data_IF_188022646458
#
_entry.id   IF_188022646458
#
_cell.length_a   1.000
_cell.length_b   1.000
_cell.length_c   1.000
_cell.angle_alpha   90.00
_cell.angle_beta   90.00
_cell.angle_gamma   90.00
#
_symmetry.space_group_name_H-M   'P 1'
#
loop_
_entity.id
_entity.type
_entity.pdbx_description
1 polymer ?
#
# COMPACT_ATOMS: atom_id res chain seq x y z
N UNK A 1 -10.07 -5.81 24.87
CA UNK A 1 -10.35 -6.12 23.47
C UNK A 1 -9.20 -6.55 22.77
N UNK A 2 -8.36 -6.00 22.52
CA UNK A 2 -6.96 -5.96 21.91
C UNK A 2 -6.24 -7.56 22.31
N UNK A 3 -6.23 -7.57 23.47
CA UNK A 3 -5.72 -8.76 24.41
C UNK A 3 -6.15 -9.87 24.13
N UNK A 4 -7.77 -9.36 24.30
CA UNK A 4 -8.76 -10.80 24.16
C UNK A 4 -8.50 -11.46 22.47
N UNK A 5 -8.31 -10.46 21.20
CA UNK A 5 -7.75 -10.60 20.26
C UNK A 5 -6.96 -11.52 19.83
N UNK A 6 -5.73 -11.31 20.52
CA UNK A 6 -4.68 -11.97 20.55
C UNK A 6 -4.50 -12.62 21.19
N UNK A 7 -4.91 -13.38 22.56
CA UNK A 7 -4.95 -14.22 23.24
C UNK A 7 -5.88 -15.60 22.84
N UNK A 8 -6.67 -15.17 21.93
CA UNK A 8 -7.62 -16.59 21.25
C UNK A 8 -6.52 -16.97 20.30
N UNK A 9 -5.41 -16.49 19.93
CA UNK A 9 -4.35 -17.47 19.03
C UNK A 9 -3.51 -18.41 19.74
N UNK A 10 -3.93 -19.70 20.07
CA UNK A 10 -3.70 -20.45 20.50
C UNK A 10 -1.55 -20.90 20.45
N UNK A 11 -0.98 -20.90 20.80
CA UNK A 11 0.53 -21.50 20.74
C UNK A 11 1.69 -20.83 21.18
N UNK A 12 1.58 -19.35 21.29
CA UNK A 12 2.52 -18.24 20.90
C UNK A 12 3.53 -18.20 22.50
N UNK A 13 4.65 -18.37 22.79
CA UNK A 13 5.17 -17.90 24.14
C UNK A 13 5.48 -16.72 24.38
N UNK A 14 5.33 -16.21 25.56
CA UNK A 14 5.72 -14.97 26.20
C UNK A 14 6.23 -14.29 25.68
N UNK A 15 7.46 -14.90 25.30
CA UNK A 15 8.63 -13.69 24.38
C UNK A 15 8.06 -13.63 22.83
N UNK A 16 7.37 -14.08 22.39
CA UNK A 16 6.47 -13.78 21.32
C UNK A 16 5.86 -12.92 21.03
N UNK A 17 4.85 -13.05 22.01
CA UNK A 17 3.87 -11.97 22.58
C UNK A 17 4.69 -10.95 23.44
N UNK A 18 5.32 -10.82 23.79
CA UNK A 18 5.82 -9.74 24.06
C UNK A 18 7.19 -8.37 22.66
N UNK A 19 7.39 -9.30 21.68
CA UNK A 19 7.83 -9.03 20.82
C UNK A 19 6.66 -8.54 19.94
N UNK A 20 5.70 -9.59 19.46
CA UNK A 20 4.33 -8.97 18.73
C UNK A 20 3.71 -8.08 19.39
N UNK A 21 3.69 -7.92 20.39
CA UNK A 21 3.45 -6.47 21.15
C UNK A 21 3.63 -5.32 21.22
N UNK A 22 4.76 -5.40 21.32
CA UNK A 22 5.91 -3.84 20.94
C UNK A 22 5.46 -3.72 19.33
N UNK A 23 6.02 -4.42 18.38
CA UNK A 23 5.15 -4.55 17.44
C UNK A 23 4.01 -4.16 16.98
N UNK A 24 3.18 -4.44 17.18
CA UNK A 24 1.46 -4.03 16.78
C UNK A 24 1.72 -2.62 17.92
N UNK A 25 2.26 -2.09 19.29
CA UNK A 25 1.80 -1.60 20.02
C UNK A 25 2.92 -0.03 18.93
N UNK A 26 3.93 0.00 18.69
CA UNK A 26 4.70 0.12 17.02
C UNK A 26 4.00 0.94 16.06
N UNK A 27 3.05 -0.45 15.62
CA UNK A 27 2.19 -0.21 13.86
C UNK A 27 0.77 0.29 14.37
N UNK A 28 -0.07 0.71 15.77
CA UNK A 28 -0.75 0.94 16.25
C UNK A 28 -0.59 2.30 16.37
N UNK A 29 0.56 3.07 16.74
CA UNK A 29 0.56 4.30 17.54
C UNK A 29 0.96 4.74 15.93
N UNK A 30 1.72 4.12 14.66
CA UNK A 30 2.30 4.66 13.94
C UNK A 30 0.82 5.02 13.01
N UNK A 31 0.11 4.25 12.73
CA UNK A 31 -1.17 4.16 12.19
C UNK A 31 -1.77 5.78 12.68
N UNK A 32 -2.20 5.86 14.25
CA UNK A 32 -2.70 6.75 15.20
C UNK A 32 -1.74 7.37 14.55
N UNK A 33 -0.55 7.93 14.86
CA UNK A 33 0.23 8.90 14.42
C UNK A 33 -0.01 9.37 13.01
N UNK A 34 0.02 8.41 11.53
CA UNK A 34 -0.08 8.36 10.51
C UNK A 34 -1.36 9.30 10.25
N UNK A 35 -2.55 9.25 10.92
CA UNK A 35 -4.00 9.89 10.84
C UNK A 35 -3.77 10.93 11.36
N UNK A 36 -2.96 11.09 12.63
CA UNK A 36 -3.10 12.51 13.77
C UNK A 36 -1.88 13.81 13.01
N UNK A 37 -0.81 13.27 11.78
CA UNK A 37 -0.21 14.02 11.09
C UNK A 37 -0.38 14.61 10.02
N UNK A 38 -1.29 13.44 9.39
CA UNK A 38 -2.01 13.28 8.41
C UNK A 38 -3.04 14.78 7.95
N UNK A 39 -3.09 14.97 9.39
CA UNK A 39 -4.54 16.01 9.44
C UNK A 39 -3.60 17.63 10.07
N UNK A 40 -2.38 17.36 10.38
CA UNK A 40 -1.97 18.93 10.15
C UNK A 40 -0.89 18.93 9.68
N UNK A 41 -0.29 18.25 8.56
CA UNK A 41 0.46 18.63 7.28
C UNK A 41 -0.13 18.45 6.00
N UNK A 42 -1.11 18.66 5.84
CA UNK A 42 -1.75 18.65 4.57
C UNK A 42 -2.79 20.16 4.63
N UNK A 43 -2.49 20.39 3.50
CA UNK A 43 -2.67 22.08 2.91
C UNK A 43 -4.54 22.05 3.62
N UNK A 44 -4.72 23.02 4.33
CA UNK A 44 -6.22 23.81 4.94
C UNK A 44 -7.32 23.07 4.66
N UNK A 45 -7.33 23.18 3.36
CA UNK A 45 -8.57 22.64 2.23
C UNK A 45 -8.58 21.52 2.61
N UNK A 46 -7.84 20.38 2.45
CA UNK A 46 -7.72 18.92 2.42
C UNK A 46 -7.93 18.31 3.82
N UNK A 47 -7.69 19.34 4.70
CA UNK A 47 -7.57 18.91 6.50
C UNK A 47 -8.96 18.88 6.68
N UNK A 48 -9.75 19.40 6.41
CA UNK A 48 -10.89 20.13 6.48
C UNK A 48 -12.11 19.13 6.05
N UNK A 49 -11.51 18.74 5.23
CA UNK A 49 -12.55 17.92 4.26
C UNK A 49 -12.55 16.20 4.47
N UNK A 50 -10.92 16.02 4.40
CA UNK A 50 -10.93 14.18 4.44
C UNK A 50 -10.48 13.97 5.79
N UNK A 51 -11.12 13.40 6.69
CA UNK A 51 -10.92 12.48 7.71
C UNK A 51 -10.26 11.58 7.86
N UNK A 52 -9.43 10.74 8.93
CA UNK A 52 -8.73 9.48 9.14
C UNK A 52 -9.64 8.32 10.32
N UNK A 53 -10.27 7.35 10.13
CA UNK A 53 -10.85 6.68 10.93
C UNK A 53 -10.00 5.27 11.04
N UNK A 54 -9.49 4.67 12.12
CA UNK A 54 -9.52 3.43 12.31
C UNK A 54 -10.29 2.60 12.60
N UNK A 55 -11.13 1.32 12.05
CA UNK A 55 -11.59 -0.17 12.58
C UNK A 55 -10.73 -0.86 13.19
N UNK A 56 -11.82 -1.69 14.01
CA UNK A 56 -11.29 -2.91 14.50
C UNK A 56 -12.20 -4.09 14.17
N UNK A 57 -13.18 -3.74 12.54
CA UNK A 57 -13.71 -4.62 12.51
C UNK A 57 -12.80 -6.21 11.62
N UNK A 58 -13.49 -6.92 11.08
CA UNK A 58 -12.84 -8.13 10.10
C UNK A 58 -11.99 -7.59 8.93
N UNK A 59 -12.63 -6.71 8.30
CA UNK A 59 -12.19 -5.79 7.11
C UNK A 59 -10.74 -5.68 6.71
N UNK A 60 -10.58 -6.23 5.37
CA UNK A 60 -8.84 -6.02 5.07
C UNK A 60 -8.70 -4.88 4.16
N UNK A 61 -9.46 -4.45 3.61
CA UNK A 61 -9.29 -3.61 2.49
C UNK A 61 -9.94 -1.98 3.54
N UNK A 62 -8.90 -1.21 3.66
CA UNK A 62 -9.22 0.42 3.70
C UNK A 62 -10.53 0.91 2.63
N UNK A 63 -11.67 1.94 3.14
CA UNK A 63 -12.73 2.29 2.74
C UNK A 63 -12.54 3.98 2.81
N UNK A 64 -12.56 4.72 1.63
CA UNK A 64 -13.29 5.75 2.46
C UNK A 64 -14.84 6.00 2.01
N UNK A 65 -14.85 7.01 2.28
CA UNK A 65 -16.83 7.14 2.44
C UNK A 65 -16.94 8.79 2.76
N UNK A 66 -17.44 8.95 1.51
CA UNK A 66 -18.71 10.36 2.06
C UNK A 66 -19.44 11.20 2.68
N UNK A 67 -19.44 11.71 3.37
CA UNK A 67 -20.40 12.73 4.08
C UNK A 67 -20.96 14.03 3.59
N UNK A 68 -22.09 14.34 4.27
CA UNK A 68 -22.26 15.72 3.98
C UNK A 68 -21.94 16.76 4.22
N UNK A 69 -21.90 17.92 3.17
CA UNK A 69 -21.01 18.87 3.20
C UNK A 69 -19.61 18.77 3.14
N UNK A 70 -19.42 17.52 1.87
CA UNK A 70 -18.16 17.28 1.15
C UNK A 70 -16.48 17.30 2.20
N UNK A 71 -17.31 16.34 3.27
CA UNK A 71 -16.72 15.74 4.00
C UNK A 71 -16.72 14.10 3.42
N UNK A 72 -14.92 13.76 3.77
CA UNK A 72 -14.16 12.34 3.45
C UNK A 72 -13.90 11.66 4.69
N UNK A 73 -14.05 10.29 4.70
CA UNK A 73 -13.86 9.65 5.68
C UNK A 73 -12.72 8.50 5.43
N UNK A 74 -11.24 8.34 5.28
CA UNK A 74 -10.44 7.15 5.33
C UNK A 74 -10.83 6.45 6.07
N UNK A 75 -11.35 5.12 5.82
CA UNK A 75 -11.47 3.80 7.15
C UNK A 75 -10.48 3.40 6.89
N UNK A 76 -9.56 2.91 7.79
CA UNK A 76 -8.60 1.61 7.89
C UNK A 76 -8.67 0.85 8.84
N UNK A 77 -9.09 -0.60 8.30
CA UNK A 77 -9.56 -1.64 9.19
C UNK A 77 -7.61 -2.10 9.83
N UNK A 78 -7.68 -2.34 11.00
CA UNK A 78 -6.27 -2.88 12.19
C UNK A 78 -6.76 -4.08 11.55
N UNK A 79 -7.43 -4.90 11.25
CA UNK A 79 -7.41 -6.30 10.82
C UNK A 79 -6.36 -6.64 9.73
N UNK A 80 -6.08 -6.11 8.50
CA UNK A 80 -5.32 -5.61 7.42
C UNK A 80 -3.93 -5.57 8.08
N UNK A 81 -3.60 -4.74 8.93
CA UNK A 81 -2.41 -4.23 9.42
C UNK A 81 -1.83 -5.99 10.37
N UNK A 82 -2.79 -6.50 11.29
CA UNK A 82 -2.52 -7.50 11.69
C UNK A 82 -2.17 -8.77 10.21
N UNK A 83 -2.75 -9.12 9.39
CA UNK A 83 -2.51 -9.76 8.78
C UNK A 83 -1.27 -9.73 7.66
N UNK A 84 -1.33 -8.20 7.37
CA UNK A 84 -0.07 -7.85 6.29
C UNK A 84 1.25 -8.09 7.07
N UNK A 85 1.22 -8.38 8.53
CA UNK A 85 2.41 -8.03 9.68
C UNK A 85 2.36 -9.79 9.78
N UNK A 86 1.71 -10.35 9.85
CA UNK A 86 1.77 -12.33 9.46
C UNK A 86 2.05 -12.51 8.65
N UNK A 87 2.03 -12.07 7.25
CA UNK A 87 2.32 -12.19 5.71
C UNK A 87 3.60 -11.68 5.73
N UNK A 88 4.31 -10.17 6.33
CA UNK A 88 5.38 -9.89 6.11
C UNK A 88 6.38 -10.48 6.85
N UNK A 89 6.27 -10.26 8.25
CA UNK A 89 6.77 -10.93 9.14
C UNK A 89 6.90 -12.03 10.16
N UNK A 90 5.94 -12.78 9.70
CA UNK A 90 5.74 -14.17 10.16
C UNK A 90 6.75 -15.29 10.06
N UNK A 91 6.65 -16.62 10.94
CA UNK A 91 7.77 -17.41 10.92
C UNK A 91 8.52 -17.81 9.57
N UNK A 92 9.47 -17.74 8.80
CA UNK A 92 9.72 -18.47 7.67
C UNK A 92 10.61 -17.14 6.79
N UNK A 93 9.72 -15.57 7.02
CA UNK A 93 10.36 -14.76 6.25
C UNK A 93 12.07 -14.44 6.70
N UNK A 94 12.19 -14.41 7.92
CA UNK A 94 13.42 -14.01 8.85
C UNK A 94 14.58 -15.14 7.78
N UNK A 95 14.26 -15.91 7.30
CA UNK A 95 15.22 -16.62 7.02
C UNK A 95 15.73 -16.17 5.06
N UNK A 96 15.12 -15.22 4.73
CA UNK A 96 15.43 -14.64 3.33
C UNK A 96 15.34 -13.26 3.57
N UNK A 97 15.00 -12.14 4.56
CA UNK A 97 15.25 -10.64 4.10
C UNK A 97 15.63 -9.92 5.83
N UNK A 98 15.97 -8.94 5.67
CA UNK A 98 16.54 -8.43 7.05
C UNK A 98 15.39 -7.43 7.07
N UNK A 99 15.67 -7.52 8.56
CA UNK A 99 14.43 -6.35 8.71
C UNK A 99 13.91 -5.46 8.78
N UNK A 100 15.19 -4.68 8.07
CA UNK A 100 14.74 -3.05 7.25
C UNK A 100 14.00 -3.26 5.73
N UNK A 101 14.31 -4.45 5.23
CA UNK A 101 14.16 -4.75 3.83
C UNK A 101 12.01 -4.99 4.37
N UNK A 102 11.80 -5.64 4.96
CA UNK A 102 10.29 -5.79 5.88
C UNK A 102 9.77 -4.35 6.11
N UNK A 103 10.28 -3.28 7.06
CA UNK A 103 9.76 -2.70 6.87
C UNK A 103 9.71 -2.00 5.85
N UNK A 104 10.61 -2.13 4.44
CA UNK A 104 10.14 -1.37 3.27
C UNK A 104 8.93 -1.52 2.83
N UNK A 105 8.45 -2.90 2.65
CA UNK A 105 7.29 -3.43 1.93
C UNK A 105 6.31 -3.20 2.66
N UNK A 106 6.17 -3.11 4.35
CA UNK A 106 4.83 -2.56 4.73
C UNK A 106 4.73 -1.08 4.44
N UNK A 107 5.75 -0.18 4.65
CA UNK A 107 5.63 0.87 4.25
C UNK A 107 5.13 1.19 3.43
N UNK A 108 5.51 0.87 1.77
CA UNK A 108 4.82 0.65 0.22
C UNK A 108 3.29 0.31 0.56
N UNK A 109 3.18 -0.83 1.33
CA UNK A 109 1.42 -1.35 1.25
C UNK A 109 0.38 -0.24 1.87
N UNK A 110 1.27 -0.03 2.95
CA UNK A 110 0.31 1.05 3.66
C UNK A 110 0.15 2.79 2.62
N UNK A 111 1.43 3.18 2.37
CA UNK A 111 1.21 4.09 1.02
C UNK A 111 0.29 3.64 -0.18
N UNK A 112 0.12 2.88 -0.70
CA UNK A 112 -0.65 2.38 -1.61
C UNK A 112 -2.08 2.13 -1.66
N UNK A 113 -2.54 1.80 -0.30
CA UNK A 113 -3.57 1.75 0.43
C UNK A 113 -3.96 3.00 0.39
N UNK A 114 -3.34 4.11 1.25
CA UNK A 114 -3.66 5.58 1.92
C UNK A 114 -3.74 6.37 0.43
N UNK A 115 -2.71 5.73 -0.53
CA UNK A 115 -2.55 6.87 -2.24
C UNK A 115 -4.27 6.05 -2.74
N UNK A 116 -4.53 5.13 -2.97
CA UNK A 116 -5.60 4.60 -3.44
C UNK A 116 -6.91 5.25 -2.97
N UNK A 117 -7.42 4.96 -1.73
CA UNK A 117 -8.25 5.57 -0.71
C UNK A 117 -8.49 7.45 -0.97
N UNK A 118 -6.96 8.08 -1.44
CA UNK A 118 -7.56 9.79 -1.18
C UNK A 118 -7.37 9.96 -2.21
N UNK A 119 -7.13 9.11 -3.24
CA UNK A 119 -7.49 9.21 -4.97
C UNK A 119 -9.16 8.96 -4.87
N UNK A 120 -10.09 8.27 -4.10
CA UNK A 120 -11.51 8.11 -4.58
C UNK A 120 -11.77 9.45 -3.69
N UNK A 121 -11.42 10.12 -2.50
CA UNK A 121 -11.92 11.10 -2.02
C UNK A 121 -11.38 12.75 -2.87
N UNK A 122 -9.98 12.53 -3.81
CA UNK A 122 -10.06 13.81 -4.39
C UNK A 122 -10.72 13.64 -5.52
N UNK A 123 -10.77 12.75 -6.41
CA UNK A 123 -11.40 13.02 -7.52
C UNK A 123 -13.14 12.55 -7.69
N UNK A 124 -13.34 12.72 -6.36
CA UNK A 124 -14.72 12.13 -6.32
C UNK A 124 -15.39 11.01 -6.80
N UNK A 125 -15.28 9.98 -6.52
CA UNK A 125 -15.23 8.47 -6.76
C UNK A 125 -16.37 8.24 -6.32
N UNK A 126 -16.47 8.79 -4.90
CA UNK A 126 -17.70 8.07 -3.84
C UNK A 126 -18.93 8.50 -4.52
N UNK A 127 -18.86 9.27 -5.19
CA UNK A 127 -20.88 9.78 -5.55
C UNK A 127 -21.26 9.48 -6.94
N UNK A 128 -20.95 8.24 -7.41
CA UNK A 128 -21.39 7.59 -9.14
C UNK A 128 -22.02 6.46 -9.04
N UNK A 129 -22.26 5.90 -10.22
CA UNK A 129 -23.63 4.92 -10.38
C UNK A 129 -22.60 3.78 -10.70
N UNK A 130 -23.13 2.56 -10.42
CA UNK A 130 -22.36 1.39 -10.27
C UNK A 130 -21.87 0.90 -11.57
N UNK A 131 -21.87 1.49 -12.66
CA UNK A 131 -21.27 1.57 -13.93
C UNK A 131 -19.65 2.05 -13.67
N UNK A 132 -19.48 3.00 -13.56
CA UNK A 132 -18.43 3.45 -13.22
C UNK A 132 -17.57 2.59 -12.26
N UNK A 133 -18.05 1.82 -11.34
CA UNK A 133 -16.96 1.42 -10.29
C UNK A 133 -15.41 0.88 -10.76
N UNK A 134 -15.40 0.07 -11.57
CA UNK A 134 -14.44 -0.87 -12.25
C UNK A 134 -13.68 0.36 -12.70
N UNK A 135 -13.81 1.59 -12.97
CA UNK A 135 -12.96 2.45 -13.84
C UNK A 135 -12.50 3.04 -12.67
N UNK A 136 -13.30 3.70 -11.75
CA UNK A 136 -12.57 4.39 -10.85
C UNK A 136 -11.66 4.21 -9.77
N UNK A 137 -11.92 2.46 -9.64
CA UNK A 137 -10.65 1.75 -8.63
C UNK A 137 -9.43 1.47 -9.49
N UNK A 138 -9.50 1.57 -10.74
CA UNK A 138 -8.62 1.09 -11.56
C UNK A 138 -7.50 2.40 -11.75
N UNK A 139 -8.58 3.85 -11.73
CA UNK A 139 -7.76 5.03 -11.39
C UNK A 139 -7.40 4.80 -10.29
N UNK A 140 -7.80 4.92 -9.58
CA UNK A 140 -7.30 5.04 -7.98
C UNK A 140 -6.02 4.23 -7.74
N UNK A 141 -6.36 2.75 -8.33
CA UNK A 141 -4.63 2.07 -8.61
C UNK A 141 -3.70 2.23 -9.36
N UNK A 142 -3.81 3.43 -10.38
CA UNK A 142 -2.82 3.95 -11.19
C UNK A 142 -2.37 4.96 -10.08
N UNK A 143 -3.16 5.84 -10.01
CA UNK A 143 -2.94 6.48 -9.18
C UNK A 143 -1.96 6.57 -8.18
N UNK A 144 -2.62 5.64 -7.30
CA UNK A 144 -1.93 5.30 -6.00
C UNK A 144 -0.22 5.06 -6.47
N UNK A 145 0.29 3.68 -7.29
CA UNK A 145 1.29 3.72 -8.37
C UNK A 145 2.24 4.70 -8.69
N UNK A 146 1.34 5.88 -9.20
CA UNK A 146 2.31 7.08 -9.71
C UNK A 146 2.58 8.03 -8.38
N UNK A 147 1.61 8.00 -7.50
CA UNK A 147 2.09 8.70 -6.36
C UNK A 147 2.86 8.02 -5.19
N UNK A 148 3.16 6.83 -5.37
CA UNK A 148 4.26 6.01 -3.95
C UNK A 148 5.67 6.13 -5.42
N UNK A 149 5.66 6.18 -6.45
CA UNK A 149 7.10 6.64 -7.15
C UNK A 149 7.37 7.60 -7.05
N UNK A 150 6.11 8.55 -7.65
CA UNK A 150 6.97 10.30 -6.47
C UNK A 150 7.20 10.77 -5.62
N UNK A 151 6.89 9.67 -4.44
CA UNK A 151 7.08 9.95 -2.97
C UNK A 151 8.56 9.32 -2.80
N UNK A 152 8.72 8.14 -3.31
CA UNK A 152 10.01 7.32 -3.19
C UNK A 152 11.49 8.29 -4.07
N UNK A 153 10.49 9.09 -5.64
CA UNK A 153 12.17 9.64 -6.33
C UNK A 153 11.97 11.21 -5.02
N UNK A 154 11.10 11.63 -5.01
CA UNK A 154 10.95 13.24 -4.21
C UNK A 154 12.07 13.39 -2.97
N UNK A 155 11.51 11.86 -1.89
CA UNK A 155 12.24 11.82 -0.43
C UNK A 155 12.91 10.80 -0.62
N UNK A 156 13.96 10.81 -1.54
CA UNK A 156 15.01 9.45 -1.76
C UNK A 156 15.94 9.31 -0.24
N UNK A 157 16.55 10.78 -0.15
CA UNK A 157 16.99 11.35 0.80
C UNK A 157 16.80 10.84 1.91
N UNK A 158 15.50 10.30 2.35
CA UNK A 158 14.84 10.75 4.00
C UNK A 158 14.49 9.65 3.66
N UNK A 159 14.51 8.72 2.95
CA UNK A 159 14.49 7.06 3.28
C UNK A 159 15.42 6.14 2.93
N UNK A 160 16.54 6.41 2.73
CA UNK A 160 18.31 5.90 3.16
C UNK A 160 17.94 5.24 4.03
N UNK A 161 17.59 6.05 5.70
CA UNK A 161 17.66 5.58 6.80
C UNK A 161 16.41 4.60 6.73
N UNK A 162 16.22 4.02 5.87
CA UNK A 162 14.88 3.00 6.33
C UNK A 162 15.28 1.80 5.09
N UNK A 163 16.28 1.57 4.50
CA UNK A 163 17.70 1.04 3.50
C UNK A 163 17.30 1.27 2.09
N UNK A 164 16.44 2.46 1.69
CA UNK A 164 16.41 2.97 0.30
C UNK A 164 17.33 3.32 -0.55
N UNK A 165 18.30 2.36 -1.00
CA UNK A 165 19.55 3.16 -1.82
C UNK A 165 19.29 4.08 -2.87
N UNK A 166 18.49 3.37 -3.54
CA UNK A 166 18.18 4.21 -4.97
C UNK A 166 16.61 3.90 -5.46
N UNK A 167 16.01 4.53 -6.32
CA UNK A 167 14.55 4.25 -7.20
C UNK A 167 14.46 2.83 -7.67
N UNK A 168 15.74 2.27 -8.41
CA UNK A 168 15.59 1.21 -8.76
C UNK A 168 15.21 -0.54 -7.70
N UNK A 169 15.80 -0.25 -7.00
CA UNK A 169 15.42 -0.81 -5.65
C UNK A 169 13.94 -0.66 -5.26
N UNK A 170 13.57 1.11 -5.18
CA UNK A 170 12.35 0.99 -5.45
C UNK A 170 10.75 0.27 -6.21
N UNK A 171 11.59 -0.19 -7.33
CA UNK A 171 10.81 -1.10 -8.28
C UNK A 171 10.99 -2.54 -7.47
N UNK A 172 11.58 -2.70 -7.56
CA UNK A 172 11.86 -3.91 -6.74
C UNK A 172 10.78 -4.15 -5.04
N UNK A 173 10.79 -3.35 -4.52
CA UNK A 173 10.24 -3.35 -3.60
C UNK A 173 8.78 -3.06 -3.79
N UNK A 174 8.60 -2.56 -4.64
CA UNK A 174 6.92 -2.06 -5.41
C UNK A 174 6.08 -3.63 -5.81
N UNK A 175 7.40 -3.90 -6.87
CA UNK A 175 6.34 -5.32 -7.33
C UNK A 175 6.27 -6.52 -6.03
N UNK A 176 6.92 -6.52 -5.25
CA UNK A 176 6.92 -7.37 -3.73
C UNK A 176 5.95 -6.68 -3.04
N UNK A 177 6.11 -5.47 -2.54
CA UNK A 177 4.68 -5.03 -2.41
C UNK A 177 3.21 -5.18 -2.55
N UNK A 178 2.88 -4.23 -3.71
CA UNK A 178 1.89 -4.70 -4.12
C UNK A 178 1.34 -6.39 -4.74
N UNK A 179 2.41 -7.37 -5.14
CA UNK A 179 2.33 -8.78 -4.67
C UNK A 179 1.30 -9.30 -3.64
N UNK A 180 2.20 -8.59 -2.15
CA UNK A 180 1.79 -8.80 -1.39
C UNK A 180 0.16 -8.24 -0.38
N UNK A 181 0.04 -7.14 -1.12
CA UNK A 181 -1.04 -6.25 -0.76
C UNK A 181 -2.36 -7.17 -1.58
N UNK A 182 -2.20 -6.91 -2.59
CA UNK A 182 -3.14 -8.25 -3.55
C UNK A 182 -3.55 -9.36 -2.99
N UNK A 183 -2.64 -10.24 -2.91
CA UNK A 183 -2.55 -11.48 -2.58
C UNK A 183 -3.66 -11.68 -1.10
N UNK A 184 -3.14 -10.82 -0.21
CA UNK A 184 -4.13 -10.48 0.89
C UNK A 184 -5.83 -9.71 1.08
N UNK A 185 -5.76 -8.88 0.03
CA UNK A 185 -7.20 -8.46 0.07
C UNK A 185 -7.66 -9.79 -1.07
N UNK A 186 -7.26 -10.54 -1.83
CA UNK A 186 -7.70 -11.56 -2.65
C UNK A 186 -8.62 -12.74 -1.46
N UNK A 187 -7.82 -13.15 -0.01
CA UNK A 187 -7.78 -13.85 0.81
C UNK A 187 -8.86 -14.28 1.55
N UNK A 188 -9.57 -12.82 1.48
CA UNK A 188 -11.19 -12.50 1.88
C UNK A 188 -12.26 -12.31 0.86
N UNK A 189 -11.94 -12.02 -0.62
CA UNK A 189 -13.18 -11.23 -1.35
C UNK A 189 -12.68 -12.60 -2.63
N UNK A 190 -13.62 -13.84 -2.44
CA UNK A 190 -12.91 -14.61 -3.72
C UNK A 190 -14.66 -14.72 -4.10
N UNK A 191 -15.85 -14.40 -3.99
CA UNK A 191 -16.96 -13.88 -4.32
C UNK A 191 -17.34 -12.68 -4.95
N UNK A 192 -16.35 -11.65 -4.80
CA UNK A 192 -17.14 -10.21 -5.04
C UNK A 192 -16.68 -9.66 -6.63
N UNK A 193 -17.71 -9.94 -7.28
CA UNK A 193 -17.44 -9.60 -8.89
C UNK A 193 -17.46 -7.67 -9.11
N UNK A 194 -17.36 -7.37 -8.11
CA UNK A 194 -17.11 -6.12 -8.33
C UNK A 194 -15.68 -5.55 -7.71
N UNK A 195 -14.75 -6.02 -7.74
CA UNK A 195 -13.42 -6.18 -7.13
C UNK A 195 -13.06 -6.33 -8.57
N UNK A 196 -11.66 -5.97 -8.55
CA UNK A 196 -10.47 -6.22 -9.21
C UNK A 196 -9.53 -7.60 -9.16
N UNK A 197 -9.49 -8.53 -9.65
CA UNK A 197 -8.91 -9.42 -9.50
C UNK A 197 -7.22 -9.14 -8.96
N UNK A 198 -5.98 -9.99 -8.34
CA UNK A 198 -5.24 -9.22 -8.18
C UNK A 198 -4.08 -9.10 -8.67
N UNK A 199 -4.05 -9.97 -9.64
CA UNK A 199 -3.51 -9.45 -11.22
C UNK A 199 -3.47 -8.25 -11.88
N UNK A 200 -5.25 -7.95 -11.58
CA UNK A 200 -5.19 -6.98 -12.11
C UNK A 200 -4.76 -5.78 -11.55
N UNK A 201 -5.06 -5.36 -10.26
CA UNK A 201 -4.25 -4.87 -9.86
C UNK A 201 -3.10 -4.35 -9.06
N UNK A 202 -2.57 -5.49 -9.53
CA UNK A 202 -0.94 -5.45 -9.52
C UNK A 202 -0.22 -4.54 -10.74
N UNK A 203 -1.09 -5.40 -11.88
CA UNK A 203 -0.72 -4.78 -13.35
C UNK A 203 -1.32 -3.22 -12.97
N UNK A 204 -1.90 -2.63 -12.50
CA UNK A 204 -2.43 -1.31 -12.64
C UNK A 204 -1.40 -0.38 -11.36
N UNK A 205 -1.32 -0.79 -10.38
CA UNK A 205 -0.14 -0.23 -9.67
C UNK A 205 1.20 -0.38 -10.01
N UNK A 206 1.98 -1.04 -10.89
CA UNK A 206 2.94 -1.28 -11.47
C UNK A 206 2.90 -0.75 -12.54
N UNK A 207 1.86 -0.39 -13.53
CA UNK A 207 1.75 0.59 -14.76
C UNK A 207 1.79 2.16 -14.19
N UNK A 208 1.35 2.23 -13.60
CA UNK A 208 0.92 3.76 -12.35
C UNK A 208 2.24 4.00 -12.47
N UNK A 209 3.28 3.05 -11.75
CA UNK A 209 4.61 3.61 -10.92
C UNK A 209 5.65 3.27 -12.18
N UNK A 210 5.57 2.97 -13.08
CA UNK A 210 6.37 2.74 -14.14
C UNK A 210 6.30 4.44 -15.40
N UNK A 211 5.02 4.70 -15.46
CA UNK A 211 4.39 5.43 -15.98
C UNK A 211 5.48 6.93 -16.22
N UNK A 212 5.24 7.21 -14.80
CA UNK A 212 6.28 8.39 -14.27
C UNK A 212 7.60 8.46 -14.80
N UNK A 213 8.07 7.20 -14.34
CA UNK A 213 9.44 6.82 -14.72
C UNK A 213 9.59 7.22 -16.41
N UNK A 214 8.90 6.35 -17.06
CA UNK A 214 8.91 6.69 -18.55
C UNK A 214 8.96 7.90 -19.35
N UNK A 215 8.01 9.00 -18.23
CA UNK A 215 7.98 10.13 -18.76
C UNK A 215 9.54 11.14 -18.57
N UNK A 216 9.45 10.64 -17.34
CA UNK A 216 11.24 11.35 -16.07
C UNK A 216 12.35 11.02 -17.03
N UNK A 217 12.60 9.84 -17.13
CA UNK A 217 13.61 9.35 -17.02
C UNK A 217 14.03 8.34 -18.30
N UNK A 218 12.85 8.19 -19.34
CA UNK A 218 12.98 7.71 -20.40
C UNK A 218 13.01 5.99 -20.24
N UNK A 219 12.47 6.04 -21.83
CA UNK A 219 12.22 4.52 -21.64
C UNK A 219 13.29 3.40 -20.91
N UNK A 220 14.79 3.64 -21.34
CA UNK A 220 15.69 2.52 -20.29
C UNK A 220 15.60 2.32 -19.25
N UNK A 221 15.47 3.41 -18.34
CA UNK A 221 15.07 3.45 -17.13
C UNK A 221 14.06 2.95 -16.63
N UNK A 222 12.94 3.15 -17.66
CA UNK A 222 11.21 2.39 -17.23
C UNK A 222 11.79 0.60 -17.66
N UNK A 223 11.97 0.70 -18.72
CA UNK A 223 12.53 -0.74 -18.57
C UNK A 223 13.43 -1.59 -17.38
N UNK A 224 14.51 -1.06 -16.82
CA UNK A 224 15.44 -1.44 -16.06
C UNK A 224 14.17 -1.42 -14.82
N UNK A 225 13.61 -0.61 -14.19
CA UNK A 225 12.77 -0.56 -13.00
C UNK A 225 11.48 -1.44 -13.31
N UNK A 226 10.76 -1.19 -14.30
CA UNK A 226 9.95 -2.98 -14.77
C UNK A 226 10.58 -4.33 -14.65
N UNK A 227 11.74 -4.58 -15.34
CA UNK A 227 12.32 -5.59 -15.03
C UNK A 227 12.77 -6.00 -13.18
N UNK A 228 12.80 -5.00 -12.40
CA UNK A 228 13.21 -4.85 -11.57
C UNK A 228 11.64 -5.20 -10.32
N UNK A 229 10.72 -5.03 -11.24
CA UNK A 229 9.32 -4.79 -10.08
C UNK A 229 9.20 -6.05 -10.45
N UNK A 230 9.26 -7.04 -11.75
CA UNK A 230 9.07 -8.20 -12.20
C UNK A 230 10.06 -9.10 -10.97
N UNK A 231 10.92 -8.69 -10.58
CA UNK A 231 11.87 -9.72 -9.81
C UNK A 231 11.48 -9.95 -8.29
N UNK A 232 11.04 -8.39 -8.33
CA UNK A 232 9.59 -8.39 -6.74
C UNK A 232 8.63 -8.98 -6.59
N UNK A 233 7.81 -9.04 -8.00
CA UNK A 233 6.81 -9.83 -7.78
C UNK A 233 7.13 -11.80 -7.56
N UNK A 234 8.19 -11.97 -8.39
CA UNK A 234 8.36 -13.23 -8.42
C UNK A 234 9.34 -13.95 -7.21
N UNK A 235 9.55 -12.79 -6.15
CA UNK A 235 9.86 -13.20 -5.10
C UNK A 235 9.33 -13.18 -3.81
N UNK A 236 8.22 -12.54 -4.39
CA UNK A 236 6.84 -12.40 -3.46
C UNK A 236 5.77 -14.16 -3.62
N UNK A 237 5.75 -13.99 -4.67
CA UNK A 237 5.07 -15.47 -5.37
C UNK A 237 5.58 -16.44 -4.40
N UNK A 238 7.41 -16.52 -4.75
CA UNK A 238 8.08 -17.74 -4.04
C UNK A 238 7.53 -17.57 -2.09
N UNK A 239 7.49 -16.90 -1.86
CA UNK A 239 7.36 -16.02 -0.64
C UNK A 239 6.14 -17.33 -0.32
N UNK A 240 4.77 -16.11 -0.61
CA UNK A 240 3.25 -16.45 -0.34
C UNK A 240 3.41 -18.09 -0.67
N UNK A 241 4.11 -18.59 -1.57
CA UNK A 241 3.77 -20.43 -1.65
C UNK A 241 4.46 -21.23 -0.57
N UNK A 242 5.62 -20.67 -0.09
CA UNK A 242 6.23 -21.40 1.37
C UNK A 242 4.98 -21.28 2.69
N UNK A 243 4.43 -20.63 2.79
CA UNK A 243 3.30 -19.75 3.34
C UNK A 243 1.94 -20.78 3.48
N UNK A 244 2.13 -21.41 2.15
CA UNK A 244 0.58 -21.89 2.18
C UNK A 244 -0.60 -21.42 1.60
N UNK A 245 -0.33 -20.18 1.26
CA UNK A 245 -1.08 -19.56 0.07
C UNK A 245 -1.53 -20.48 -0.91
N UNK A 246 -2.70 -20.45 -1.20
CA UNK A 246 -3.33 -21.42 -2.20
C UNK A 246 -2.68 -21.41 -3.38
N UNK A 247 -2.61 -22.69 -4.02
CA UNK A 247 -2.61 -22.55 -5.34
C UNK A 247 -3.65 -22.09 -6.54
N UNK A 248 -4.47 -22.05 -5.83
CA UNK A 248 -5.63 -20.64 -6.41
C UNK A 248 -5.27 -19.33 -6.35
N UNK A 249 -4.63 -18.77 -5.62
CA UNK A 249 -4.00 -17.69 -5.58
C UNK A 249 -2.76 -17.14 -6.32
N UNK A 250 -2.21 -18.73 -6.40
CA UNK A 250 -1.01 -18.45 -7.43
C UNK A 250 -1.70 -18.62 -8.95
N UNK A 251 -3.03 -19.45 -8.97
CA UNK A 251 -3.23 -19.62 -10.22
C UNK A 251 -4.15 -17.89 -11.45
N UNK A 252 -4.63 -17.13 -9.80
CA UNK A 252 -5.09 -15.91 -9.94
C UNK A 252 -4.47 -14.68 -10.91
N UNK A 253 -2.72 -14.73 -10.44
CA UNK A 253 -1.54 -14.53 -10.82
C UNK A 253 -1.47 -14.80 -12.40
N UNK A 254 -1.64 -15.82 -12.76
CA UNK A 254 -0.73 -16.87 -13.82
C UNK A 254 -1.78 -16.85 -14.67
N UNK A 255 -2.94 -16.87 -14.84
CA UNK A 255 -3.97 -17.37 -15.55
C UNK A 255 -4.48 -15.69 -16.35
N UNK A 256 -3.82 -15.47 -17.28
CA UNK A 256 -4.22 -14.50 -18.73
C UNK A 256 -5.55 -13.65 -18.65
N UNK A 257 -6.52 -15.16 -18.89
CA UNK A 257 -7.77 -14.93 -18.78
C UNK A 257 -8.76 -14.04 -18.17
N UNK A 258 -8.03 -13.78 -16.88
CA UNK A 258 -8.33 -13.18 -15.61
C UNK A 258 -8.19 -11.58 -16.14
N UNK A 259 -7.44 -10.89 -17.30
CA UNK A 259 -7.28 -9.81 -17.87
C UNK A 259 -8.55 -9.35 -18.72
N UNK A 260 -9.56 -9.99 -18.77
CA UNK A 260 -10.63 -10.03 -19.83
C UNK A 260 -11.12 -8.08 -20.39
N UNK A 261 -11.21 -7.99 -19.27
CA UNK A 261 -11.81 -5.97 -18.90
C UNK A 261 -10.65 -5.19 -18.77
N UNK A 262 -9.55 -5.42 -18.50
CA UNK A 262 -8.37 -5.16 -18.05
C UNK A 262 -7.76 -3.97 -18.78
N UNK A 263 -7.88 -3.77 -20.07
CA UNK A 263 -7.43 -3.53 -21.42
C UNK A 263 -8.16 -2.55 -21.66
N UNK A 264 -9.71 -2.62 -21.75
CA UNK A 264 -11.08 -1.74 -21.76
C UNK A 264 -11.47 -0.83 -20.84
N UNK A 265 -11.22 -1.05 -19.31
CA UNK A 265 -10.78 -0.70 -18.49
C UNK A 265 -10.00 0.60 -18.09
N UNK A 266 -8.94 0.07 -18.16
CA UNK A 266 -7.80 0.86 -18.50
C UNK A 266 -8.03 2.00 -19.95
N UNK A 267 -8.61 1.14 -21.07
CA UNK A 267 -8.70 2.19 -22.02
C UNK A 267 -9.61 3.52 -21.80
N UNK A 268 -10.75 3.19 -21.20
CA UNK A 268 -11.57 4.24 -20.34
C UNK A 268 -10.88 5.05 -19.33
N UNK A 269 -9.87 4.85 -18.97
CA UNK A 269 -9.08 5.89 -18.37
C UNK A 269 -7.70 6.63 -18.95
N UNK A 270 -7.53 6.31 -19.84
CA UNK A 270 -6.87 6.70 -20.88
C UNK A 270 -6.69 7.93 -21.25
N UNK A 271 -7.70 8.91 -21.37
CA UNK A 271 -8.11 10.37 -21.94
C UNK A 271 -7.39 11.64 -20.85
N UNK A 272 -6.78 11.17 -19.87
CA UNK A 272 -6.52 11.94 -19.12
C UNK A 272 -4.81 11.75 -18.48
N UNK A 273 -4.13 10.32 -18.65
CA UNK A 273 -2.65 9.94 -18.25
C UNK A 273 -2.01 10.73 -18.54
N UNK A 274 -1.93 11.60 -20.03
CA UNK A 274 -0.34 11.89 -19.87
C UNK A 274 0.31 13.43 -19.64
N UNK A 275 -1.12 13.98 -19.14
CA UNK A 275 -0.96 15.39 -18.58
C UNK A 275 -0.71 15.23 -16.59
N UNK A 276 -0.58 14.20 -16.52
CA UNK A 276 -0.14 13.91 -14.90
C UNK A 276 0.98 13.75 -14.35
N UNK A 277 2.23 13.99 -14.71
CA UNK A 277 3.32 13.69 -13.91
C UNK A 277 3.46 14.97 -13.20
N UNK A 278 2.74 16.00 -13.27
CA UNK A 278 2.95 17.29 -12.26
C UNK A 278 1.87 17.19 -11.66
N UNK A 279 1.00 15.77 -11.53
CA UNK A 279 -0.60 15.77 -10.67
C UNK A 279 -0.31 14.34 -9.86
N UNK A 280 0.86 13.84 -10.34
CA UNK A 280 1.48 12.48 -9.52
C UNK A 280 2.55 13.20 -8.42
N UNK A 281 3.14 14.04 -8.74
CA UNK A 281 4.23 15.01 -8.29
C UNK A 281 3.70 15.71 -6.72
N UNK A 282 2.36 16.39 -6.98
CA UNK A 282 1.68 17.12 -6.27
C UNK A 282 1.19 15.62 -5.73
N UNK A 283 0.51 15.30 -6.14
CA UNK A 283 -0.44 14.33 -5.22
C UNK A 283 0.37 13.34 -4.24
N UNK A 284 1.92 13.35 -4.60
CA UNK A 284 2.24 12.08 -3.65
C UNK A 284 3.09 12.93 -2.43
N UNK A 285 2.65 14.67 -2.13
CA UNK A 285 2.54 15.37 -1.06
C UNK A 285 1.75 14.76 -0.19
N UNK A 286 0.87 14.52 -0.53
CA UNK A 286 -0.65 13.85 0.46
C UNK A 286 0.25 12.79 1.24
N UNK A 287 1.22 11.86 0.44
CA UNK A 287 1.85 11.19 1.72
C UNK A 287 3.17 11.74 2.45
N UNK A 288 3.37 13.01 2.31
CA UNK A 288 4.08 13.63 3.21
C UNK A 288 4.10 13.08 4.71
N UNK A 289 2.57 13.07 5.07
CA UNK A 289 2.96 12.43 6.55
C UNK A 289 2.87 11.54 7.22
N UNK A 290 3.55 10.52 6.40
CA UNK A 290 4.11 9.72 6.59
C UNK A 290 5.65 9.26 7.05
N UNK A 291 6.41 10.62 5.95
CA UNK A 291 7.74 10.77 6.63
C UNK A 291 7.78 11.62 8.31
N UNK A 292 6.55 12.54 8.57
CA UNK A 292 6.87 12.94 9.99
C UNK A 292 6.76 11.90 10.88
N UNK A 293 5.64 11.09 10.60
CA UNK A 293 5.66 10.04 11.09
C UNK A 293 6.91 9.08 11.85
N UNK A 294 7.59 8.65 10.46
CA UNK A 294 9.23 7.70 10.49
C UNK A 294 10.19 8.37 10.90
N UNK A 295 10.20 9.98 10.83
CA UNK A 295 11.12 10.70 11.80
C UNK A 295 10.50 10.96 13.18
N UNK A 296 9.38 10.93 13.84
CA UNK A 296 8.93 10.69 15.17
C UNK A 296 9.16 9.21 15.66
N UNK A 297 8.87 7.99 15.05
CA UNK A 297 9.63 7.22 15.60
C UNK A 297 11.16 6.54 15.40
N UNK A 298 12.04 7.49 14.56
CA UNK A 298 13.20 7.07 14.38
C UNK A 298 13.80 7.87 15.68
N UNK A 299 13.36 9.15 16.07
CA UNK A 299 13.85 10.22 17.22
C UNK A 299 14.01 9.63 18.17
N UNK A 300 12.60 8.51 18.43
CA UNK A 300 12.56 7.91 19.97
C UNK A 300 13.24 6.95 20.21
N UNK A 301 12.93 5.84 19.06
CA UNK A 301 14.32 5.10 19.47
C UNK A 301 15.65 5.26 19.73
N UNK A 302 16.20 6.31 18.73
CA UNK A 302 17.30 7.18 19.50
C UNK A 302 17.51 7.78 20.48
N UNK A 303 16.51 7.56 21.43
CA UNK A 303 16.57 8.07 23.06
C UNK A 303 16.59 7.14 23.99
N UNK A 304 16.17 6.01 23.39
CA UNK A 304 16.28 4.67 23.90
C UNK A 304 17.42 4.09 24.17
N UNK A 305 18.23 4.41 23.18
CA UNK A 305 19.57 3.88 22.78
C UNK A 305 20.75 4.65 23.36
N UNK A 306 20.49 6.03 24.10
CA UNK A 306 21.52 6.24 24.62
C UNK A 306 21.32 6.18 26.14
N UNK A 307 22.78 5.55 26.90
CA UNK A 307 22.93 4.83 27.95
C UNK A 307 22.41 5.88 29.09
#
# INVERSE_FOLDING_TARGET
MIFDFLNRQKGISVDELNVREDNMKFKLEFLKNLFYLSIKTWPEKQKETIKFQVDFGDSLTPVARAFPGGLYRIIFPVRMLYELEQVVYGPGIKKHRKKSEETRVVLICLMLCLAHEMIHCVRGHLDNDVDSIKSEETDADFMAGGMVWGWIHNQLSFLKPYGFLDEEQGGYEMGYASTVLTSLFQKYHFEDDGYHLPRQRLLTFMAGYINPVKQTQGNLAARKIGQLQEAGVSAAKLLLSERGFDIHLQSMFDNPDNDSDYYEVMGKTNNRRDEDINEWHRASFLLEPIKKLLFKFSSKNNKKSKP
#
